data_IF_874679272792
#
_entry.id   IF_874679272792
#
_cell.length_a   1.000
_cell.length_b   1.000
_cell.length_c   1.000
_cell.angle_alpha   90.00
_cell.angle_beta   90.00
_cell.angle_gamma   90.00
#
_symmetry.space_group_name_H-M   'P 1'
#
loop_
_entity.id
_entity.type
_entity.pdbx_description
1 polymer ?
#
# COMPACT_ATOMS: atom_id res chain seq x y z
N UNK A 1 6.88 22.03 32.83
CA UNK A 1 7.79 22.60 33.90
C UNK A 1 7.80 24.09 34.23
N UNK A 2 7.41 23.95 36.09
CA UNK A 2 7.41 24.91 36.80
C UNK A 2 7.87 25.57 37.57
N UNK A 3 8.31 27.08 37.09
CA UNK A 3 9.34 27.72 37.61
C UNK A 3 9.08 29.12 38.51
N UNK A 4 9.75 29.23 39.33
CA UNK A 4 9.65 30.46 40.22
C UNK A 4 9.97 31.35 39.99
N UNK A 5 9.11 32.54 40.01
CA UNK A 5 9.85 33.93 39.30
C UNK A 5 10.14 35.09 40.73
N UNK A 6 11.05 36.03 40.37
CA UNK A 6 11.34 36.71 41.40
C UNK A 6 10.08 37.17 42.24
N UNK A 7 8.87 37.65 41.73
CA UNK A 7 7.51 38.34 42.05
C UNK A 7 7.18 37.34 43.13
N UNK A 8 7.46 36.06 43.62
CA UNK A 8 6.94 35.01 43.99
C UNK A 8 5.08 34.11 43.26
N UNK A 9 5.11 34.72 42.10
CA UNK A 9 4.44 34.16 40.73
C UNK A 9 5.29 33.13 40.52
N UNK A 10 3.81 31.34 40.43
CA UNK A 10 4.86 30.20 39.85
C UNK A 10 4.18 30.48 38.90
N UNK A 11 4.67 30.26 37.55
CA UNK A 11 4.51 30.45 36.13
C UNK A 11 4.95 28.95 35.61
N UNK A 12 3.83 27.69 35.57
CA UNK A 12 3.89 26.06 34.76
C UNK A 12 3.95 26.74 33.45
N UNK A 13 4.79 26.23 33.00
CA UNK A 13 4.65 26.07 31.45
C UNK A 13 3.97 24.84 31.15
N UNK A 14 2.53 24.75 31.02
CA UNK A 14 1.97 23.46 30.34
C UNK A 14 2.78 23.09 29.20
N UNK A 15 3.40 22.18 29.13
CA UNK A 15 4.15 21.26 28.18
C UNK A 15 3.86 20.20 27.46
N UNK A 16 3.93 19.80 26.31
CA UNK A 16 3.31 18.44 25.45
C UNK A 16 4.46 17.48 25.69
N UNK A 17 4.28 16.24 26.14
CA UNK A 17 5.26 15.09 26.51
C UNK A 17 5.20 14.59 24.86
N UNK A 18 6.02 13.85 24.50
CA UNK A 18 5.94 12.63 23.32
C UNK A 18 6.27 11.19 24.24
N UNK A 19 5.61 10.37 24.49
CA UNK A 19 5.70 9.14 25.09
C UNK A 19 5.73 7.87 23.29
N UNK A 20 6.86 7.60 22.85
CA UNK A 20 6.42 6.63 21.58
C UNK A 20 7.13 5.70 22.27
N UNK A 21 5.89 4.05 21.88
CA UNK A 21 6.35 3.15 22.27
C UNK A 21 7.90 2.94 21.90
N UNK A 22 8.26 1.39 22.71
CA UNK A 22 9.33 1.34 22.12
C UNK A 22 9.50 0.30 20.90
N UNK A 23 10.10 0.79 19.97
CA UNK A 23 10.92 0.86 18.78
C UNK A 23 9.99 -0.88 17.84
N UNK A 24 8.83 -1.22 18.55
CA UNK A 24 8.44 -2.49 17.62
C UNK A 24 6.73 -1.70 16.59
N UNK A 25 6.52 -0.59 16.42
CA UNK A 25 5.39 -0.07 15.88
C UNK A 25 5.57 1.34 15.62
N UNK A 26 6.05 1.88 14.03
CA UNK A 26 5.42 3.07 13.22
C UNK A 26 7.01 4.03 13.71
N UNK A 27 7.94 4.13 13.11
CA UNK A 27 8.98 5.29 13.41
C UNK A 27 8.53 6.81 12.78
N UNK A 28 8.44 7.40 13.47
CA UNK A 28 8.31 8.76 13.33
C UNK A 28 9.32 9.23 13.22
N UNK A 29 10.09 10.49 12.04
CA UNK A 29 11.43 10.95 11.86
C UNK A 29 11.97 11.65 13.10
N UNK A 30 12.71 11.64 13.87
CA UNK A 30 14.05 10.84 13.51
C UNK A 30 14.47 9.60 14.34
N UNK A 31 15.17 8.65 13.85
CA UNK A 31 15.58 7.65 15.02
C UNK A 31 16.31 8.26 16.35
N UNK A 32 15.64 8.97 16.87
CA UNK A 32 16.01 9.74 18.31
C UNK A 32 15.41 9.32 19.47
N UNK A 33 16.51 8.34 19.87
CA UNK A 33 16.04 8.00 21.47
C UNK A 33 15.74 9.17 22.15
N UNK A 34 14.11 9.62 22.14
CA UNK A 34 14.10 10.59 22.53
C UNK A 34 13.45 10.41 23.49
N UNK A 35 13.15 9.67 24.57
CA UNK A 35 12.57 9.37 25.74
C UNK A 35 11.51 10.57 26.45
N UNK A 36 12.16 11.78 26.16
CA UNK A 36 11.86 13.20 26.49
C UNK A 36 11.78 14.58 26.06
N UNK A 37 11.36 14.65 24.93
CA UNK A 37 10.64 15.50 24.00
C UNK A 37 9.78 16.51 24.45
N UNK A 38 9.78 17.80 25.00
CA UNK A 38 8.66 18.50 25.69
C UNK A 38 8.73 19.70 24.63
N UNK A 39 7.08 20.24 24.05
CA UNK A 39 6.93 20.96 23.24
C UNK A 39 5.96 22.52 24.21
N UNK A 40 6.46 23.39 24.04
CA UNK A 40 5.95 24.64 24.42
C UNK A 40 4.63 25.10 23.89
N UNK A 41 3.38 25.66 24.72
CA UNK A 41 2.17 26.17 24.13
C UNK A 41 2.50 26.65 22.63
N UNK A 42 1.78 26.32 21.73
CA UNK A 42 1.96 27.11 20.07
C UNK A 42 2.76 26.54 19.16
N UNK A 43 3.95 25.42 19.77
CA UNK A 43 4.70 24.78 19.15
C UNK A 43 4.32 23.89 18.64
N UNK A 44 4.68 23.36 17.23
CA UNK A 44 4.23 22.46 15.99
C UNK A 44 4.78 21.16 15.91
N UNK A 45 4.67 20.49 16.26
CA UNK A 45 5.21 18.91 16.26
C UNK A 45 4.92 18.22 15.21
N UNK A 46 6.03 17.78 13.79
CA UNK A 46 5.35 17.42 12.35
C UNK A 46 5.69 16.32 12.39
N UNK A 47 5.05 15.51 11.76
CA UNK A 47 5.15 13.65 11.68
C UNK A 47 5.10 13.17 10.23
N UNK A 48 6.43 12.35 10.17
CA UNK A 48 6.56 11.79 8.41
C UNK A 48 6.95 10.56 8.64
N UNK A 49 6.72 9.55 8.24
CA UNK A 49 6.83 8.05 7.88
C UNK A 49 7.38 7.67 6.93
N UNK A 50 8.67 6.66 7.01
CA UNK A 50 10.11 6.51 6.08
C UNK A 50 9.36 5.96 5.24
N UNK A 51 8.11 4.89 5.04
CA UNK A 51 7.43 3.84 3.90
C UNK A 51 6.24 4.08 4.14
N UNK A 52 5.28 5.33 4.66
CA UNK A 52 4.23 4.96 4.67
C UNK A 52 3.47 6.08 4.90
N UNK A 53 2.09 6.50 4.58
CA UNK A 53 1.23 7.74 4.65
C UNK A 53 0.68 7.87 6.04
N UNK A 54 0.80 9.81 6.29
CA UNK A 54 0.63 10.09 7.70
C UNK A 54 -0.98 9.73 8.19
N UNK A 55 -2.08 9.24 8.48
CA UNK A 55 -3.17 9.31 8.25
C UNK A 55 -3.56 10.12 9.58
N UNK A 56 -4.66 11.30 9.35
CA UNK A 56 -4.31 12.18 10.33
C UNK A 56 -3.57 13.62 9.79
N UNK A 57 -3.56 14.39 10.73
CA UNK A 57 -3.00 15.84 10.43
C UNK A 57 -1.35 14.96 10.49
N UNK A 58 -0.51 16.02 9.56
CA UNK A 58 1.07 15.48 9.82
C UNK A 58 1.58 16.55 10.67
N UNK A 59 1.01 16.73 11.43
CA UNK A 59 1.68 17.82 12.58
C UNK A 59 0.44 17.74 13.69
N UNK A 60 0.97 18.00 14.86
CA UNK A 60 0.32 18.54 15.85
C UNK A 60 0.79 19.40 16.95
N UNK A 61 -0.25 20.19 17.32
CA UNK A 61 0.28 21.80 18.43
C UNK A 61 -0.19 21.28 19.42
N UNK A 62 0.90 21.78 19.96
CA UNK A 62 1.02 22.25 21.50
C UNK A 62 0.54 22.92 22.32
N UNK A 63 -1.17 23.00 23.03
CA UNK A 63 -2.14 23.63 23.28
C UNK A 63 -1.52 24.73 25.06
N UNK A 64 -2.01 25.66 25.05
CA UNK A 64 -1.93 26.14 26.24
C UNK A 64 -2.13 25.53 27.35
N UNK A 65 -2.67 24.57 27.75
CA UNK A 65 -3.53 23.38 28.89
C UNK A 65 -2.41 22.31 28.98
N UNK A 66 -1.58 22.40 27.77
CA UNK A 66 -0.53 21.16 28.14
C UNK A 66 -1.03 19.55 26.82
N UNK A 67 -2.30 20.01 26.14
CA UNK A 67 -2.81 19.04 25.46
C UNK A 67 -2.42 19.50 24.17
N UNK A 68 -2.63 18.29 23.26
CA UNK A 68 -2.19 18.48 21.74
C UNK A 68 -3.30 18.29 21.23
N UNK A 69 -3.73 19.55 19.80
CA UNK A 69 -4.80 20.08 19.33
C UNK A 69 -5.33 18.57 18.44
N UNK A 70 -4.74 18.09 18.19
CA UNK A 70 -4.95 16.76 17.20
C UNK A 70 -4.69 15.42 17.94
N UNK A 71 -5.18 14.22 17.81
CA UNK A 71 -4.55 12.99 18.16
C UNK A 71 -3.13 12.86 17.02
N UNK A 72 -3.13 11.63 17.99
CA UNK A 72 -1.41 11.32 17.06
C UNK A 72 -1.79 10.46 15.92
N UNK A 73 -1.11 11.25 14.78
CA UNK A 73 -1.45 10.45 13.23
C UNK A 73 -0.69 9.09 13.38
N UNK A 74 -1.39 8.03 12.64
CA UNK A 74 -0.86 6.88 12.56
C UNK A 74 0.15 6.76 10.90
N UNK A 75 0.81 6.11 11.22
CA UNK A 75 1.66 5.63 9.70
C UNK A 75 0.89 4.44 9.67
N UNK A 76 -0.17 4.80 8.25
CA UNK A 76 -0.53 3.64 7.48
C UNK A 76 0.18 3.35 6.09
N UNK A 77 0.39 1.74 6.08
CA UNK A 77 0.77 0.93 5.04
C UNK A 77 0.37 2.04 3.44
N UNK A 78 1.00 2.66 3.12
CA UNK A 78 0.47 2.49 1.41
C UNK A 78 0.19 1.66 0.97
N UNK A 79 -1.80 0.91 1.07
CA UNK A 79 -2.62 0.00 0.36
C UNK A 79 -2.86 1.08 -0.92
N UNK A 80 -2.83 0.67 -2.09
CA UNK A 80 -3.54 0.72 -2.66
C UNK A 80 -4.90 -0.04 -3.41
N UNK A 81 -6.01 0.80 -2.76
CA UNK A 81 -7.63 -0.01 -2.64
C UNK A 81 -8.03 1.15 -4.18
N UNK A 82 -7.17 1.44 -4.77
CA UNK A 82 -7.58 2.70 -6.05
C UNK A 82 -9.05 3.62 -6.02
N UNK A 83 -9.23 4.15 -4.92
CA UNK A 83 -10.22 4.86 -4.70
C UNK A 83 -9.37 6.36 -4.82
N UNK A 84 -8.04 6.09 -4.84
CA UNK A 84 -7.38 7.36 -5.11
C UNK A 84 -6.24 6.72 -6.06
N UNK A 85 -5.55 7.94 -7.06
CA UNK A 85 -4.34 7.32 -7.31
C UNK A 85 -3.22 6.83 -6.58
N UNK A 86 -2.83 5.28 -6.97
CA UNK A 86 -2.05 4.92 -6.85
C UNK A 86 -0.90 4.84 -7.35
N UNK A 87 0.27 5.81 -6.53
CA UNK A 87 1.15 6.26 -6.83
C UNK A 87 2.44 5.85 -7.04
N UNK A 88 2.70 4.68 -6.83
CA UNK A 88 3.55 3.74 -6.64
C UNK A 88 3.78 2.55 -7.18
N UNK A 89 2.31 2.46 -8.34
CA UNK A 89 2.23 1.35 -9.38
C UNK A 89 1.48 1.52 -10.61
N UNK A 90 2.03 1.31 -11.47
CA UNK A 90 2.44 1.66 -12.91
C UNK A 90 2.05 0.92 -14.01
N UNK A 91 1.25 1.40 -15.40
CA UNK A 91 1.27 0.31 -16.52
C UNK A 91 2.63 -0.06 -16.86
N UNK A 92 2.97 -1.49 -16.99
CA UNK A 92 4.33 -1.68 -17.57
C UNK A 92 4.35 -1.74 -19.01
N UNK A 93 3.09 -1.64 -19.66
CA UNK A 93 2.75 -2.53 -21.28
C UNK A 93 2.35 -1.15 -21.92
N UNK A 94 2.39 -0.78 -23.51
CA UNK A 94 1.84 0.47 -23.83
C UNK A 94 0.92 -0.59 -24.37
N UNK A 95 0.94 -1.90 -24.90
CA UNK A 95 -0.23 -2.23 -25.90
C UNK A 95 -1.42 -3.30 -25.27
N UNK A 96 -0.92 -3.76 -23.85
CA UNK A 96 -2.16 -4.47 -23.40
C UNK A 96 -2.12 -4.03 -21.59
N UNK A 97 -3.63 -3.69 -21.07
CA UNK A 97 -2.63 -3.15 -19.91
C UNK A 97 -4.48 -3.60 -19.42
N UNK A 98 -4.09 -3.62 -17.79
CA UNK A 98 -5.15 -3.67 -16.84
C UNK A 98 -6.33 -2.44 -17.14
N UNK A 99 -7.32 -2.77 -16.92
CA UNK A 99 -7.90 -1.52 -16.88
C UNK A 99 -8.56 -0.90 -15.31
N UNK A 100 -8.32 -0.01 -15.22
CA UNK A 100 -9.71 0.55 -13.80
C UNK A 100 -11.52 0.38 -14.00
N UNK A 101 -11.35 -0.29 -13.15
CA UNK A 101 -13.00 -0.52 -13.22
C UNK A 101 -14.02 -0.10 -11.65
N UNK A 102 -14.87 0.15 -11.87
CA UNK A 102 -15.66 0.48 -10.90
C UNK A 102 -17.14 -0.61 -10.61
N UNK A 103 -17.73 -1.24 -11.69
CA UNK A 103 -18.97 -1.92 -11.89
C UNK A 103 -18.66 -3.04 -11.82
N UNK A 104 -19.63 -4.12 -11.88
CA UNK A 104 -19.46 -5.32 -12.47
C UNK A 104 -18.67 -5.66 -13.56
N UNK A 105 -17.81 -6.58 -14.04
CA UNK A 105 -17.42 -6.75 -15.30
C UNK A 105 -18.65 -6.96 -16.46
N UNK A 106 -18.64 -6.20 -18.06
CA UNK A 106 -19.56 -6.76 -18.59
C UNK A 106 -19.58 -7.69 -18.90
N UNK A 107 -19.36 -8.70 -18.53
CA UNK A 107 -19.00 -10.16 -19.07
C UNK A 107 -19.69 -11.06 -18.10
N UNK A 108 -20.86 -11.68 -18.10
CA UNK A 108 -21.60 -12.63 -17.32
C UNK A 108 -20.99 -13.67 -17.04
N UNK A 109 -21.00 -14.42 -15.90
CA UNK A 109 -20.34 -15.36 -15.16
C UNK A 109 -18.99 -15.51 -15.02
N UNK A 110 -18.24 -14.15 -14.86
CA UNK A 110 -16.61 -13.85 -14.97
C UNK A 110 -16.41 -12.85 -13.56
N UNK A 111 -15.14 -12.78 -13.21
CA UNK A 111 -15.08 -11.67 -11.91
C UNK A 111 -14.82 -10.29 -12.72
N UNK A 112 -14.82 -9.09 -12.21
CA UNK A 112 -15.59 -9.17 -10.92
C UNK A 112 -16.68 -8.34 -11.01
N UNK A 113 -17.55 -8.70 -9.99
CA UNK A 113 -18.69 -8.41 -9.85
C UNK A 113 -19.27 -6.75 -9.29
N UNK A 114 -17.81 -6.63 -8.00
CA UNK A 114 -17.76 -5.17 -7.33
C UNK A 114 -16.36 -5.44 -6.79
N UNK A 115 -16.44 -4.05 -6.53
CA UNK A 115 -14.71 -3.75 -5.92
C UNK A 115 -14.97 -4.14 -4.11
N UNK A 116 -13.91 -4.75 -3.90
CA UNK A 116 -13.26 -5.55 -2.59
C UNK A 116 -13.81 -4.38 -1.20
N UNK A 117 -12.73 -3.27 -1.82
CA UNK A 117 -12.65 -2.02 -0.67
C UNK A 117 -14.21 -1.45 0.17
N UNK A 118 -15.12 -1.54 -0.79
CA UNK A 118 -16.28 -0.93 -0.09
C UNK A 118 -17.35 -1.74 -0.66
N UNK A 119 -17.02 -1.83 -2.41
CA UNK A 119 -18.43 -2.84 -2.41
C UNK A 119 -18.87 -2.28 -4.09
N UNK A 120 -18.31 -0.94 -3.90
CA UNK A 120 -18.64 0.07 -5.30
C UNK A 120 -17.54 1.05 -5.52
N UNK A 121 -16.23 0.38 -4.96
CA UNK A 121 -15.07 1.59 -5.52
C UNK A 121 -14.60 1.07 -6.43
N UNK A 122 -13.24 1.04 -6.65
CA UNK A 122 -12.44 0.87 -7.62
C UNK A 122 -11.55 -0.71 -7.41
N UNK A 123 -11.09 -1.16 -8.59
CA UNK A 123 -10.22 -2.07 -8.61
C UNK A 123 -9.61 -2.37 -10.26
N UNK A 124 -8.62 -2.82 -10.17
CA UNK A 124 -8.02 -3.40 -11.54
C UNK A 124 -8.10 -4.91 -11.82
N UNK A 125 -8.45 -4.63 -13.84
CA UNK A 125 -9.08 -6.03 -14.49
C UNK A 125 -8.09 -5.89 -15.63
N UNK A 126 -8.15 -7.48 -16.13
CA UNK A 126 -7.77 -7.87 -17.21
C UNK A 126 -9.00 -8.47 -17.88
N UNK A 127 -9.94 -7.60 -19.05
CA UNK A 127 -10.32 -7.49 -20.20
C UNK A 127 -10.23 -8.74 -20.81
N UNK A 128 -10.68 -10.09 -20.52
CA UNK A 128 -10.65 -11.46 -21.49
C UNK A 128 -11.51 -11.31 -22.65
N UNK A 129 -12.23 -11.01 -22.75
CA UNK A 129 -13.64 -10.51 -24.09
C UNK A 129 -12.80 -10.14 -25.42
N UNK A 130 -12.17 -8.94 -25.04
CA UNK A 130 -11.14 -8.24 -26.33
C UNK A 130 -10.16 -8.90 -26.77
N UNK A 131 -9.72 -10.03 -26.00
CA UNK A 131 -7.97 -10.34 -26.30
C UNK A 131 -7.75 -11.93 -26.68
N UNK A 132 -6.34 -11.97 -27.04
CA UNK A 132 -5.92 -13.58 -27.33
C UNK A 132 -5.93 -14.53 -26.05
N UNK A 133 -5.58 -16.07 -26.50
CA UNK A 133 -5.45 -16.66 -25.36
C UNK A 133 -4.13 -16.75 -25.06
N UNK A 134 -3.28 -16.31 -23.90
CA UNK A 134 -2.35 -15.74 -23.81
C UNK A 134 -1.41 -14.74 -23.95
N UNK A 135 -2.28 -13.67 -23.85
CA UNK A 135 -2.22 -12.52 -23.82
C UNK A 135 -1.68 -11.98 -22.20
N UNK A 136 -0.68 -11.29 -22.10
CA UNK A 136 0.08 -10.56 -20.64
C UNK A 136 -0.33 -9.50 -20.69
N UNK A 137 -0.53 -9.74 -19.10
CA UNK A 137 -0.70 -7.58 -19.04
C UNK A 137 -0.46 -7.62 -17.52
N UNK A 138 0.95 -6.52 -17.41
CA UNK A 138 1.72 -6.47 -16.42
C UNK A 138 1.46 -4.71 -15.97
N UNK A 139 1.09 -4.54 -14.38
CA UNK A 139 1.16 -3.83 -13.63
C UNK A 139 2.99 -3.69 -12.56
N UNK A 140 3.78 -2.44 -12.65
CA UNK A 140 4.78 -2.61 -12.18
C UNK A 140 4.90 -1.25 -11.27
N UNK A 141 5.73 -1.77 -10.18
CA UNK A 141 6.08 -0.59 -9.42
C UNK A 141 6.81 0.86 -9.88
N UNK A 142 6.84 2.04 -9.68
CA UNK A 142 7.06 3.23 -10.40
C UNK A 142 8.59 3.26 -10.24
N UNK A 143 8.76 2.45 -8.97
CA UNK A 143 10.50 3.24 -8.17
C UNK A 143 10.81 1.52 -8.08
N UNK A 144 12.18 1.00 -8.01
CA UNK A 144 12.70 0.03 -7.67
C UNK A 144 12.99 -0.17 -5.85
N UNK A 145 13.03 -1.33 -5.96
CA UNK A 145 13.28 -1.68 -3.92
C UNK A 145 14.72 -1.42 -4.15
N UNK A 146 15.61 -1.23 -2.70
CA UNK A 146 17.09 -1.29 -2.84
C UNK A 146 17.20 -2.67 -2.48
N UNK A 147 18.28 -3.17 -3.14
CA UNK A 147 18.98 -4.20 -2.72
C UNK A 147 19.53 -4.33 -1.15
N UNK A 148 19.11 -5.14 -0.55
CA UNK A 148 19.19 -5.90 0.78
C UNK A 148 17.99 -5.65 1.58
N UNK A 149 16.98 -5.07 1.01
CA UNK A 149 15.75 -4.67 2.12
C UNK A 149 14.94 -6.05 1.45
N UNK A 150 14.02 -6.50 2.58
CA UNK A 150 12.94 -7.22 2.42
C UNK A 150 11.63 -6.36 2.15
N UNK A 151 10.92 -6.74 1.25
CA UNK A 151 9.62 -6.38 0.32
C UNK A 151 8.61 -7.31 0.67
N UNK A 152 7.50 -6.72 1.21
CA UNK A 152 6.17 -7.44 2.00
C UNK A 152 5.04 -6.80 1.25
N UNK A 153 4.65 -7.89 0.10
CA UNK A 153 3.78 -7.82 -0.85
C UNK A 153 2.36 -8.59 -0.41
N UNK A 154 1.06 -7.54 -0.73
CA UNK A 154 0.06 -8.69 -0.84
C UNK A 154 -1.14 -7.72 -1.79
N UNK A 155 -2.07 -8.56 -1.70
CA UNK A 155 -3.32 -8.17 -2.77
C UNK A 155 -4.55 -8.89 -2.31
N UNK A 156 -5.92 -8.10 -2.71
CA UNK A 156 -6.76 -9.62 -2.67
C UNK A 156 -7.01 -9.36 -4.43
N UNK A 157 -7.55 -10.81 -4.74
CA UNK A 157 -7.63 -10.94 -6.03
C UNK A 157 -9.15 -11.44 -6.52
N UNK A 158 -9.54 -11.48 -7.14
CA UNK A 158 -10.96 -12.38 -7.99
C UNK A 158 -10.41 -12.98 -9.02
N UNK A 159 -10.83 -14.42 -9.51
CA UNK A 159 -10.66 -15.14 -10.44
C UNK A 159 -11.76 -16.20 -10.74
N UNK A 160 -13.18 -16.03 -11.21
CA UNK A 160 -14.04 -16.49 -11.26
C UNK A 160 -14.35 -17.12 -13.00
N UNK A 161 -14.41 -18.21 -13.87
CA UNK A 161 -15.01 -18.12 -14.97
C UNK A 161 -14.67 -20.15 -15.50
N UNK A 162 -15.12 -20.12 -16.60
CA UNK A 162 -14.47 -21.34 -17.37
C UNK A 162 -13.08 -20.84 -18.29
N UNK A 163 -12.21 -21.83 -18.06
CA UNK A 163 -10.91 -21.25 -19.15
C UNK A 163 -9.91 -20.24 -18.50
N UNK A 164 -10.14 -19.73 -17.05
CA UNK A 164 -9.31 -18.54 -16.57
C UNK A 164 -7.57 -19.49 -16.65
N UNK A 165 -6.79 -17.85 -16.72
CA UNK A 165 -5.27 -18.12 -16.91
C UNK A 165 -4.85 -18.22 -15.87
N UNK A 166 -3.38 -17.49 -15.43
CA UNK A 166 -3.26 -17.31 -13.96
C UNK A 166 -2.56 -15.72 -13.39
N UNK A 167 -2.67 -15.65 -12.51
CA UNK A 167 -2.21 -14.10 -11.48
C UNK A 167 -0.69 -14.72 -10.91
N UNK A 168 0.34 -13.88 -11.18
CA UNK A 168 1.46 -13.97 -10.71
C UNK A 168 1.87 -12.58 -10.26
N UNK A 169 3.07 -12.45 -8.88
CA UNK A 169 3.62 -11.51 -8.99
C UNK A 169 5.19 -12.12 -9.32
N UNK A 170 6.25 -11.18 -10.34
CA UNK A 170 7.42 -11.37 -10.68
C UNK A 170 8.05 -10.48 -9.59
N UNK A 171 8.82 -10.70 -9.75
CA UNK A 171 10.57 -10.20 -9.44
C UNK A 171 11.43 -9.95 -10.46
N UNK A 172 11.81 -8.40 -10.78
CA UNK A 172 12.71 -8.00 -12.12
C UNK A 172 13.71 -7.15 -10.94
N UNK A 173 14.72 -7.30 -12.27
CA UNK A 173 15.62 -6.47 -12.12
C UNK A 173 15.13 -4.88 -12.88
N UNK A 174 15.84 -3.40 -12.27
CA UNK A 174 15.98 -2.23 -13.17
C UNK A 174 15.61 -2.52 -14.92
N UNK A 175 16.50 -3.53 -15.14
CA UNK A 175 16.28 -3.59 -16.79
C UNK A 175 15.13 -4.31 -17.05
N UNK A 176 14.22 -4.70 -16.42
CA UNK A 176 12.51 -5.41 -16.69
C UNK A 176 12.99 -6.60 -16.61
N UNK A 177 14.28 -7.39 -16.64
CA UNK A 177 14.63 -8.91 -16.56
C UNK A 177 14.16 -9.47 -14.90
N UNK A 178 13.61 -10.44 -16.04
CA UNK A 178 12.64 -11.27 -14.64
C UNK A 178 13.78 -12.43 -14.32
N UNK A 179 13.58 -12.46 -12.79
CA UNK A 179 14.48 -12.91 -11.77
C UNK A 179 13.60 -14.61 -11.26
N UNK A 180 12.67 -13.72 -11.08
CA UNK A 180 11.63 -14.94 -10.03
C UNK A 180 10.06 -14.64 -10.24
N UNK A 181 9.51 -15.76 -10.51
CA UNK A 181 8.11 -15.76 -10.47
C UNK A 181 7.39 -16.48 -9.31
N UNK A 182 6.42 -15.75 -8.88
CA UNK A 182 5.38 -16.45 -7.90
C UNK A 182 3.83 -16.81 -8.68
N UNK A 183 3.46 -17.94 -7.77
CA UNK A 183 1.99 -18.05 -8.68
C UNK A 183 1.03 -17.64 -7.07
N UNK A 184 0.38 -16.29 -7.38
CA UNK A 184 -0.67 -16.20 -6.88
C UNK A 184 -1.76 -17.35 -7.05
N UNK A 185 -2.54 -17.21 -8.00
CA UNK A 185 -3.45 -18.31 -8.21
C UNK A 185 -3.62 -18.50 -10.21
N UNK A 186 -3.73 -20.26 -10.02
CA UNK A 186 -4.07 -20.33 -11.65
C UNK A 186 -5.59 -21.01 -11.86
N UNK A 187 -6.20 -20.89 -12.93
CA UNK A 187 -7.56 -21.54 -12.55
C UNK A 187 -8.69 -20.53 -12.12
N UNK A 188 -10.12 -21.21 -11.80
CA UNK A 188 -11.02 -20.42 -11.07
C UNK A 188 -11.34 -20.89 -9.68
N UNK A 189 -10.90 -19.48 -8.98
CA UNK A 189 -10.88 -19.70 -7.38
C UNK A 189 -12.56 -19.84 -6.77
N UNK A 190 -13.17 -19.77 -7.65
CA UNK A 190 -14.60 -19.62 -7.03
C UNK A 190 -15.37 -18.18 -6.91
N UNK A 191 -16.16 -17.79 -6.13
CA UNK A 191 -16.79 -16.46 -7.06
C UNK A 191 -16.43 -15.26 -5.93
N UNK A 192 -15.94 -15.80 -4.52
CA UNK A 192 -15.22 -14.73 -3.84
C UNK A 192 -13.79 -14.50 -3.97
N UNK A 193 -13.88 -12.86 -3.11
CA UNK A 193 -12.33 -12.21 -3.44
C UNK A 193 -11.21 -13.48 -2.54
N UNK A 194 -10.31 -12.98 -2.45
CA UNK A 194 -9.18 -14.01 -1.79
C UNK A 194 -8.05 -13.45 -1.57
N UNK A 195 -7.18 -13.58 -1.09
CA UNK A 195 -5.85 -12.91 0.00
C UNK A 195 -4.44 -13.63 -0.60
N UNK A 196 -3.84 -12.62 -1.18
CA UNK A 196 -2.64 -13.66 -1.18
C UNK A 196 -1.66 -12.57 -0.87
N UNK A 197 -0.39 -13.03 0.01
CA UNK A 197 0.79 -12.18 0.48
C UNK A 197 1.87 -13.16 0.51
N UNK A 198 3.07 -12.61 0.58
CA UNK A 198 4.24 -13.23 0.74
C UNK A 198 5.37 -11.93 1.26
N UNK A 199 6.35 -12.30 1.72
CA UNK A 199 7.69 -11.61 2.10
C UNK A 199 8.64 -12.41 1.16
N UNK A 200 9.20 -11.07 0.28
CA UNK A 200 10.33 -11.34 -0.66
C UNK A 200 11.50 -10.74 0.56
N UNK A 201 12.28 -11.92 0.29
CA UNK A 201 13.90 -11.87 1.24
C UNK A 201 14.67 -10.59 0.43
N UNK A 202 15.30 -10.52 1.32
CA UNK A 202 16.70 -9.60 0.94
C UNK A 202 17.22 -10.07 -0.60
N UNK A 203 16.87 -8.72 -1.46
CA UNK A 203 17.64 -9.67 -3.26
C UNK A 203 18.91 -8.80 -2.69
N UNK A 204 20.30 -9.36 -3.89
CA UNK A 204 21.44 -8.47 -3.99
C UNK A 204 21.43 -7.75 -5.47
N UNK A 205 19.59 -7.19 -5.30
CA UNK A 205 20.03 -6.25 -6.66
C UNK A 205 18.96 -5.68 -6.52
N UNK A 206 18.79 -4.13 -7.23
CA UNK A 206 17.28 -3.29 -6.90
C UNK A 206 16.31 -3.92 -7.43
N UNK A 207 15.25 -4.17 -7.05
CA UNK A 207 14.30 -4.88 -7.56
C UNK A 207 12.93 -4.38 -7.71
N UNK A 208 12.37 -4.49 -9.19
CA UNK A 208 11.01 -3.92 -9.41
C UNK A 208 9.78 -5.16 -9.17
N UNK A 209 8.69 -4.97 -8.47
CA UNK A 209 8.13 -5.95 -8.10
C UNK A 209 6.53 -5.68 -9.79
N UNK A 210 6.07 -6.91 -10.00
CA UNK A 210 5.63 -6.73 -11.16
C UNK A 210 4.16 -7.22 -10.97
N UNK A 211 3.00 -7.49 -11.16
CA UNK A 211 1.58 -8.14 -11.06
C UNK A 211 1.74 -7.98 -12.18
N UNK A 212 1.56 -9.79 -12.78
CA UNK A 212 1.45 -10.19 -14.28
C UNK A 212 -0.03 -11.27 -14.60
N UNK A 213 -0.91 -10.62 -15.40
CA UNK A 213 -1.98 -11.77 -15.22
C UNK A 213 -2.16 -12.27 -17.05
N UNK A 214 -2.10 -13.68 -17.18
CA UNK A 214 -2.30 -13.93 -18.33
C UNK A 214 -3.66 -14.36 -18.89
N UNK A 215 -4.27 -14.03 -19.62
CA UNK A 215 -5.68 -14.77 -20.29
C UNK A 215 -5.22 -15.90 -20.48
N UNK A 216 -6.49 -16.95 -20.27
CA UNK A 216 -6.59 -18.13 -20.40
C UNK A 216 -7.54 -18.59 -21.35
N UNK A 217 -7.88 -19.57 -21.59
CA UNK A 217 -8.50 -19.73 -22.97
C UNK A 217 -9.67 -19.75 -23.17
N UNK A 218 -10.57 -19.42 -21.78
CA UNK A 218 -11.69 -18.79 -22.47
C UNK A 218 -12.54 -17.04 -21.88
N UNK A 219 -13.67 -16.82 -22.95
CA UNK A 219 -13.64 -15.25 -22.95
C UNK A 219 -13.97 -14.81 -21.45
N UNK A 220 -14.38 -16.20 -20.69
CA UNK A 220 -14.93 -15.54 -19.09
C UNK A 220 -13.45 -16.01 -18.22
N UNK A 221 -12.49 -15.23 -18.70
CA UNK A 221 -11.23 -15.47 -18.07
C UNK A 221 -10.66 -13.91 -17.34
N UNK A 222 -11.79 -13.23 -16.70
CA UNK A 222 -11.36 -11.63 -16.32
C UNK A 222 -10.79 -12.23 -14.82
N UNK A 223 -9.56 -11.37 -14.74
CA UNK A 223 -9.06 -11.32 -13.57
C UNK A 223 -8.58 -10.26 -13.13
N UNK A 224 -9.46 -9.46 -11.60
CA UNK A 224 -9.03 -8.81 -10.90
C UNK A 224 -8.44 -8.99 -9.39
N UNK A 225 -8.03 -7.45 -9.50
CA UNK A 225 -7.10 -7.42 -7.99
C UNK A 225 -7.46 -5.77 -8.33
N UNK A 226 -7.55 -5.72 -6.22
CA UNK A 226 -7.93 -4.90 -5.65
C UNK A 226 -6.82 -4.63 -4.17
N UNK A 227 -6.80 -3.87 -3.62
CA UNK A 227 -6.16 -3.74 -2.62
C UNK A 227 -5.02 -4.23 -2.26
N UNK A 228 -4.05 -3.52 -2.75
CA UNK A 228 -2.53 -4.04 -3.53
C UNK A 228 -1.65 -3.37 -2.23
N UNK A 229 -0.73 -3.84 -1.85
CA UNK A 229 0.27 -3.82 -1.06
C UNK A 229 1.73 -4.08 -1.54
N UNK A 230 2.17 -2.88 -1.86
CA UNK A 230 3.92 -3.51 -2.25
C UNK A 230 4.68 -2.47 -1.14
N UNK A 231 5.38 -2.56 -0.22
CA UNK A 231 6.50 -1.90 0.42
C UNK A 231 7.74 -2.34 1.08
N UNK A 232 8.59 -1.34 1.12
CA UNK A 232 9.83 -2.15 2.35
C UNK A 232 8.70 -3.17 3.73
N UNK A 233 9.20 -4.32 4.30
CA UNK A 233 8.76 -4.88 5.47
C UNK A 233 9.97 -3.90 6.50
#
# INVERSE_FOLDING_TARGET
MCFALSSGATTCVNECGIHLPPVEKERMLNDVDDSELYFKAGETFPYVCTSEYTKGNSSRICLADGRWEHDRPLCARRMCTFEEPCPYLEDASDALHFTKWSNSTPSNNTGCNTDHTTGNGYYYYLEASDTYHGSVFKMVTSNPFPAGEQICVGLWYHMYGQGMGNLSIEISDQSGTLKTQMLVAYGSQGFEWNYWSTVVNALTFDALIVITGVRGAGKRSDICFDDVLIDLC
#
